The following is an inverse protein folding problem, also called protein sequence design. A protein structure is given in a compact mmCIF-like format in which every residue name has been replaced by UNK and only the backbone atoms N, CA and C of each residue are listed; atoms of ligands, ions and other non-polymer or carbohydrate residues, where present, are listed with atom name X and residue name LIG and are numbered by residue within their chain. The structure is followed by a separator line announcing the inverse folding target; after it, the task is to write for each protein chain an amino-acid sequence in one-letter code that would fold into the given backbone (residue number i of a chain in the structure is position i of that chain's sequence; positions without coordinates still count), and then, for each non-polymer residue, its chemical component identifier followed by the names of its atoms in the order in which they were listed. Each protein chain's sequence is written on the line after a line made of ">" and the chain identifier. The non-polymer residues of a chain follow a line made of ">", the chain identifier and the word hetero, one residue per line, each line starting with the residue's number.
data_IF_659542914387
#
_entry.id   IF_659542914387
#
_cell.length_a   1.000
_cell.length_b   1.000
_cell.length_c   1.000
_cell.angle_alpha   90.00
_cell.angle_beta   90.00
_cell.angle_gamma   90.00
#
_symmetry.space_group_name_H-M   'P 1'
#
loop_
_entity.id
_entity.type
_entity.pdbx_description
1 polymer ?
#
# COMPACT_ATOMS: atom_id res chain seq x y z
N UNK A 1 -11.02 27.27 15.55
CA UNK A 1 -10.03 25.69 15.45
C UNK A 1 -11.40 25.14 16.64
N UNK A 2 -12.16 24.76 15.77
CA UNK A 2 -13.56 23.70 16.60
C UNK A 2 -14.09 22.52 16.21
N UNK A 3 -13.22 22.47 14.57
CA UNK A 3 -13.40 21.38 13.49
C UNK A 3 -13.21 20.26 14.01
N UNK A 4 -11.81 20.25 14.88
CA UNK A 4 -11.61 18.73 15.07
C UNK A 4 -12.02 18.19 16.23
N UNK A 5 -12.39 18.75 16.89
CA UNK A 5 -12.78 18.48 18.59
C UNK A 5 -14.22 17.34 18.72
N UNK A 6 -14.77 17.43 17.75
CA UNK A 6 -16.18 16.51 17.48
C UNK A 6 -15.84 15.56 16.44
N UNK A 7 -14.49 15.01 16.08
CA UNK A 7 -14.42 13.93 14.79
C UNK A 7 -14.10 13.36 15.60
N UNK A 8 -13.65 12.89 16.81
CA UNK A 8 -12.96 11.38 17.29
C UNK A 8 -13.75 10.13 17.41
N UNK A 9 -15.47 10.54 17.53
CA UNK A 9 -16.31 9.02 16.84
C UNK A 9 -16.72 9.28 15.31
N UNK A 10 -16.87 10.04 14.73
CA UNK A 10 -17.06 10.06 13.09
C UNK A 10 -15.77 9.35 12.31
N UNK A 11 -15.49 8.11 12.79
CA UNK A 11 -14.56 7.40 12.11
C UNK A 11 -14.86 8.23 10.29
N UNK A 12 -13.67 8.41 10.07
CA UNK A 12 -14.12 9.04 8.35
C UNK A 12 -15.12 8.14 7.73
N UNK A 13 -16.06 8.35 7.40
CA UNK A 13 -17.08 7.33 6.88
C UNK A 13 -16.49 7.63 5.64
N UNK A 14 -16.60 8.87 5.00
CA UNK A 14 -16.09 9.07 3.73
C UNK A 14 -14.62 8.37 3.31
N UNK A 15 -13.81 8.29 4.00
CA UNK A 15 -13.10 7.45 3.68
C UNK A 15 -12.82 6.07 3.53
N UNK A 16 -13.46 5.63 4.44
CA UNK A 16 -14.01 4.11 4.42
C UNK A 16 -14.82 4.02 3.27
N UNK A 17 -15.55 4.33 2.74
CA UNK A 17 -16.58 4.36 1.42
C UNK A 17 -15.54 4.54 0.26
N UNK A 18 -14.25 5.54 -0.15
CA UNK A 18 -13.70 5.69 -1.13
C UNK A 18 -12.55 4.35 -1.21
N UNK A 19 -12.49 3.92 0.44
CA UNK A 19 -11.26 2.69 0.25
C UNK A 19 -12.77 1.08 -0.19
N UNK A 20 -13.34 0.95 -0.33
CA UNK A 20 -14.96 0.65 -0.96
C UNK A 20 -14.68 0.49 -2.25
N UNK A 21 -14.45 1.83 -2.49
CA UNK A 21 -14.70 2.17 -4.18
C UNK A 21 -13.17 1.66 -4.87
N UNK A 22 -12.01 1.80 -3.99
CA UNK A 22 -10.75 1.32 -4.39
C UNK A 22 -10.90 -0.19 -5.05
N UNK A 23 -11.50 -1.04 -3.71
CA UNK A 23 -11.33 -2.41 -3.77
C UNK A 23 -12.44 -3.22 -4.78
N UNK A 24 -13.30 -2.00 -5.05
CA UNK A 24 -14.11 -2.62 -6.33
C UNK A 24 -13.86 -2.43 -7.40
N UNK A 25 -13.03 -1.27 -7.91
CA UNK A 25 -12.20 -1.03 -8.93
C UNK A 25 -11.00 -2.41 -9.05
N UNK A 26 -10.52 -2.36 -8.43
CA UNK A 26 -9.46 -3.44 -8.29
C UNK A 26 -9.79 -5.11 -8.48
N UNK A 27 -11.16 -5.18 -7.86
CA UNK A 27 -11.65 -5.76 -8.29
C UNK A 27 -11.83 -6.44 -9.77
N UNK A 28 -13.02 -5.25 -10.34
CA UNK A 28 -12.89 -4.98 -11.62
C UNK A 28 -11.80 -5.15 -12.65
N UNK A 29 -10.93 -4.62 -12.42
CA UNK A 29 -9.37 -5.24 -13.40
C UNK A 29 -8.78 -6.69 -12.90
N UNK A 30 -9.05 -7.38 -11.67
CA UNK A 30 -8.88 -8.45 -11.60
C UNK A 30 -10.26 -9.70 -12.30
N UNK A 31 -11.06 -8.83 -12.34
CA UNK A 31 -12.15 -10.38 -13.03
C UNK A 31 -11.88 -10.28 -14.33
N UNK A 32 -11.26 -11.04 -14.65
CA UNK A 32 -11.78 -12.08 -15.73
C UNK A 32 -12.79 -12.09 -17.13
N UNK A 33 -12.97 -10.84 -17.03
CA UNK A 33 -14.40 -10.84 -18.52
C UNK A 33 -13.61 -10.35 -19.46
N UNK A 34 -13.66 -11.10 -20.38
CA UNK A 34 -13.37 -11.15 -21.56
C UNK A 34 -13.94 -9.70 -22.16
N UNK A 35 -13.67 -8.61 -22.89
CA UNK A 35 -14.40 -8.01 -22.81
C UNK A 35 -15.16 -8.05 -24.40
N UNK A 36 -14.93 -9.06 -25.38
CA UNK A 36 -15.45 -9.44 -26.33
C UNK A 36 -16.81 -10.41 -26.03
N UNK A 37 -16.98 -10.93 -24.75
CA UNK A 37 -18.18 -11.87 -23.99
C UNK A 37 -19.04 -10.88 -23.66
N UNK A 38 -18.74 -9.42 -22.91
CA UNK A 38 -19.52 -8.91 -22.58
C UNK A 38 -20.61 -8.17 -23.36
N UNK A 39 -21.33 -8.71 -24.44
CA UNK A 39 -22.19 -7.80 -25.04
C UNK A 39 -22.39 -6.66 -24.78
N UNK A 40 -23.26 -5.90 -24.26
CA UNK A 40 -24.44 -4.47 -24.37
C UNK A 40 -22.92 -3.51 -23.59
N UNK A 41 -22.81 -4.52 -22.40
CA UNK A 41 -21.80 -3.84 -21.44
C UNK A 41 -19.79 -3.93 -21.44
N UNK A 42 -19.43 -4.07 -22.67
CA UNK A 42 -18.33 -3.75 -23.37
C UNK A 42 -17.35 -2.64 -23.08
N UNK A 43 -18.59 -1.42 -23.51
CA UNK A 43 -17.76 -0.16 -22.91
C UNK A 43 -17.64 0.07 -21.35
N UNK A 44 -17.78 -0.27 -20.77
CA UNK A 44 -18.01 -0.62 -19.05
C UNK A 44 -16.90 -1.38 -18.67
N UNK A 45 -16.74 -2.53 -19.07
CA UNK A 45 -16.18 -3.59 -18.65
C UNK A 45 -15.02 -3.18 -19.32
N UNK A 46 -14.54 -2.32 -20.88
CA UNK A 46 -13.23 -1.58 -21.15
C UNK A 46 -12.53 -0.77 -20.73
N UNK A 47 -13.71 0.24 -19.64
CA UNK A 47 -13.45 1.45 -18.41
C UNK A 47 -13.02 0.54 -17.57
N UNK A 48 -13.48 -0.09 -16.84
CA UNK A 48 -13.13 -0.88 -15.58
C UNK A 48 -12.11 -1.16 -16.10
N UNK A 49 -11.50 -2.20 -16.72
CA UNK A 49 -10.04 -2.78 -16.66
C UNK A 49 -9.15 -2.19 -17.26
N UNK A 50 -8.90 -0.98 -17.69
CA UNK A 50 -8.03 0.03 -18.38
C UNK A 50 -7.78 1.44 -16.81
N UNK A 51 -9.04 1.49 -16.08
CA UNK A 51 -9.09 2.31 -15.21
C UNK A 51 -9.07 1.84 -13.71
N UNK A 52 -9.48 0.02 -13.80
CA UNK A 52 -9.54 -0.16 -12.19
C UNK A 52 -7.83 -0.49 -11.72
N UNK A 53 -6.84 0.03 -12.16
CA UNK A 53 -5.80 -0.53 -11.64
C UNK A 53 -5.40 1.05 -11.04
N UNK A 54 -5.98 2.34 -10.98
CA UNK A 54 -5.93 3.00 -10.29
C UNK A 54 -6.47 2.92 -8.97
N UNK A 55 -7.60 1.88 -8.86
CA UNK A 55 -7.97 1.27 -7.88
C UNK A 55 -6.63 0.80 -6.52
N UNK A 56 -5.93 0.73 -7.37
CA UNK A 56 -4.55 0.46 -6.32
C UNK A 56 -3.97 1.57 -5.89
N UNK A 57 -3.61 2.76 -6.74
CA UNK A 57 -3.09 4.05 -6.37
C UNK A 57 -4.25 4.63 -5.63
N UNK A 58 -5.37 4.80 -6.05
CA UNK A 58 -6.18 5.38 -4.63
C UNK A 58 -6.44 4.86 -3.03
N UNK A 59 -6.30 2.98 -3.01
CA UNK A 59 -5.91 2.34 -1.93
C UNK A 59 -4.52 3.01 -1.20
N UNK A 60 -3.50 3.13 -2.14
CA UNK A 60 -2.44 3.47 -1.20
C UNK A 60 -2.36 4.78 -1.06
N UNK A 61 -2.98 5.91 -2.03
CA UNK A 61 -3.18 7.24 -1.06
C UNK A 61 -4.05 7.81 0.28
N UNK A 62 -4.96 6.95 0.08
CA UNK A 62 -6.02 6.88 1.71
C UNK A 62 -5.19 6.46 2.37
N UNK A 63 -4.86 4.90 2.87
CA UNK A 63 -3.78 4.25 3.40
C UNK A 63 -2.62 5.51 3.50
N UNK A 64 -1.77 5.84 2.66
CA UNK A 64 -1.33 7.34 3.44
C UNK A 64 -1.54 8.19 4.01
N UNK A 65 -2.56 8.92 3.68
CA UNK A 65 -3.33 9.87 4.65
C UNK A 65 -4.11 9.18 5.67
N UNK A 66 -4.25 8.51 5.73
CA UNK A 66 -4.84 7.79 7.51
C UNK A 66 -3.67 7.66 8.67
N UNK A 67 -2.29 7.14 7.70
CA UNK A 67 -1.27 6.47 8.40
C UNK A 67 -0.39 7.64 8.66
N UNK A 68 -0.16 8.57 7.65
CA UNK A 68 -0.04 9.94 8.20
C UNK A 68 -0.30 10.93 9.36
N UNK A 69 -1.83 10.79 9.02
CA UNK A 69 -2.88 11.67 10.13
C UNK A 69 -2.74 10.90 11.51
N UNK A 70 -3.12 9.85 11.69
CA UNK A 70 -2.14 9.16 12.78
C UNK A 70 -0.93 9.29 13.51
N UNK A 71 0.53 9.72 12.63
CA UNK A 71 1.11 9.42 13.02
C UNK A 71 1.66 11.41 13.33
N UNK A 72 1.10 12.05 12.59
CA UNK A 72 0.84 13.79 12.87
C UNK A 72 0.19 14.26 14.34
N UNK A 73 -1.08 13.26 14.28
CA UNK A 73 -1.81 13.50 15.34
C UNK A 73 -1.26 13.21 16.81
N UNK A 74 -0.57 12.12 16.82
CA UNK A 74 0.28 11.86 17.66
C UNK A 74 1.33 12.39 18.33
N UNK A 75 2.41 12.91 16.98
CA UNK A 75 3.36 13.82 17.45
C UNK A 75 2.80 14.96 17.56
N UNK A 76 1.96 15.53 17.68
CA UNK A 76 0.87 16.50 18.23
C UNK A 76 0.33 16.61 19.45
N UNK A 77 0.15 15.71 19.75
CA UNK A 77 -0.53 15.56 21.15
C UNK A 77 0.91 14.68 22.39
N UNK A 78 1.36 14.37 21.60
CA UNK A 78 2.53 13.72 23.11
C UNK A 78 4.16 14.27 22.94
N UNK A 79 4.21 14.88 21.57
CA UNK A 79 5.71 15.38 21.58
C UNK A 79 6.83 14.52 21.43
N UNK A 80 6.04 13.32 21.11
CA UNK A 80 7.34 11.70 21.27
C UNK A 80 6.64 10.67 20.03
N UNK A 81 6.92 10.24 18.91
CA UNK A 81 6.80 9.57 18.45
C UNK A 81 7.58 8.00 18.65
N UNK A 82 6.22 7.03 19.66
CA UNK A 82 6.32 5.68 19.74
C UNK A 82 6.44 4.99 18.29
N UNK A 83 7.27 4.76 17.75
CA UNK A 83 7.45 3.96 16.57
C UNK A 83 7.05 2.47 16.79
N UNK A 84 7.58 2.21 17.92
CA UNK A 84 7.32 0.72 18.54
C UNK A 84 6.53 -0.11 18.70
N UNK A 85 5.47 1.19 19.35
CA UNK A 85 3.95 0.98 19.61
C UNK A 85 3.59 1.12 17.97
N UNK A 86 3.15 1.71 17.51
CA UNK A 86 2.63 2.24 15.80
C UNK A 86 2.93 0.55 15.40
N UNK A 87 3.90 0.43 14.87
CA UNK A 87 4.37 -0.58 14.16
C UNK A 87 4.39 -2.42 14.82
N UNK A 88 3.92 -2.25 15.98
CA UNK A 88 3.38 -3.58 16.92
C UNK A 88 2.09 -3.55 16.96
N UNK A 89 1.55 -2.61 16.73
CA UNK A 89 -0.39 -2.29 16.18
C UNK A 89 -0.79 -2.98 15.15
N UNK A 90 -0.12 -2.62 13.95
CA UNK A 90 0.28 -2.63 13.03
C UNK A 90 0.53 -4.17 12.16
N UNK A 91 1.94 -4.51 12.72
CA UNK A 91 1.89 -6.04 12.60
C UNK A 91 0.49 -7.20 13.10
N UNK A 92 0.64 -6.62 14.14
CA UNK A 92 -0.62 -7.47 14.60
C UNK A 92 -1.95 -7.84 13.79
N UNK A 93 -2.22 -6.79 13.43
CA UNK A 93 -3.32 -6.86 12.77
C UNK A 93 -3.64 -7.18 11.04
N UNK A 94 -2.16 -7.64 10.35
CA UNK A 94 -2.00 -7.93 9.05
C UNK A 94 -1.15 -8.97 9.41
N UNK A 95 -0.05 -8.94 9.71
CA UNK A 95 0.81 -10.05 9.76
C UNK A 95 0.29 -11.55 10.23
N UNK A 96 -0.23 -11.95 11.14
CA UNK A 96 -1.39 -13.07 11.10
C UNK A 96 -1.49 -13.86 10.08
N UNK A 97 -2.53 -12.87 9.58
CA UNK A 97 -3.26 -13.17 8.14
C UNK A 97 -2.55 -13.31 7.24
N UNK A 98 -1.22 -12.69 6.77
CA UNK A 98 -0.51 -12.69 5.96
C UNK A 98 0.33 -14.16 6.03
N UNK A 99 1.21 -14.21 7.26
CA UNK A 99 2.33 -15.45 7.61
C UNK A 99 1.10 -16.84 7.46
N UNK A 100 0.01 -16.71 7.58
CA UNK A 100 -0.77 -18.13 7.81
C UNK A 100 -1.29 -18.12 6.07
N UNK A 101 -1.31 -17.37 5.24
CA UNK A 101 -1.65 -17.12 3.95
C UNK A 101 0.28 -17.79 3.57
N UNK A 102 0.92 -17.52 3.70
CA UNK A 102 2.51 -17.63 3.42
C UNK A 102 2.73 -19.35 4.06
N UNK A 103 2.15 -19.60 5.13
CA UNK A 103 2.07 -21.05 5.12
C UNK A 103 1.62 -21.85 4.73
N UNK A 104 0.18 -21.73 4.23
CA UNK A 104 -0.75 -22.18 3.03
C UNK A 104 -0.06 -22.42 1.76
N UNK A 105 1.20 -20.96 1.25
CA UNK A 105 1.54 -21.60 0.01
C UNK A 105 2.54 -22.21 0.31
N UNK A 106 3.38 -22.30 1.27
CA UNK A 106 4.76 -23.09 1.53
C UNK A 106 4.09 -24.73 1.20
N UNK A 107 2.85 -25.07 2.14
CA UNK A 107 2.77 -26.44 2.11
C UNK A 107 2.23 -26.82 0.56
N UNK A 108 1.34 -25.99 -0.38
CA UNK A 108 1.34 -25.86 -1.48
C UNK A 108 2.85 -26.20 -2.29
N UNK A 109 3.62 -25.65 -2.14
CA UNK A 109 4.60 -25.55 -2.98
C UNK A 109 5.76 -27.16 -2.56
N UNK A 110 5.45 -26.83 -1.46
CA UNK A 110 6.52 -28.90 -0.79
C UNK A 110 5.47 -29.80 -1.68
N UNK A 111 4.51 -29.82 -1.65
CA UNK A 111 3.48 -30.84 -2.91
C UNK A 111 4.34 -30.59 -4.53
N UNK A 112 4.37 -28.95 -4.93
CA UNK A 112 4.55 -29.03 -6.47
C UNK A 112 6.05 -29.71 -6.27
N UNK A 113 6.91 -29.10 -5.77
CA UNK A 113 8.48 -29.44 -6.36
C UNK A 113 8.69 -31.04 -5.31
N UNK A 114 8.06 -31.87 -5.07
CA UNK A 114 7.91 -33.08 -4.61
C UNK A 114 8.92 -33.74 -3.63
N UNK A 115 8.28 -32.03 -2.23
CA UNK A 115 9.08 -32.70 -0.74
C UNK A 115 10.31 -31.50 -0.95
N UNK A 116 11.18 -31.10 -2.27
CA UNK A 116 12.32 -30.35 -2.40
C UNK A 116 12.11 -28.74 -1.29
N UNK A 117 12.56 -29.05 -0.24
CA UNK A 117 12.30 -28.38 0.62
C UNK A 117 13.05 -26.64 0.17
N UNK A 118 14.09 -26.98 -0.55
CA UNK A 118 15.03 -25.85 -0.73
C UNK A 118 14.56 -24.85 -2.05
N UNK A 119 13.61 -25.78 -2.99
CA UNK A 119 13.05 -24.96 -3.73
C UNK A 119 12.02 -24.14 -3.42
N UNK A 120 11.03 -25.11 -2.61
CA UNK A 120 9.97 -24.02 -1.82
C UNK A 120 10.54 -23.10 -0.88
N UNK A 121 11.81 -22.98 -0.30
CA UNK A 121 11.70 -21.86 0.54
C UNK A 121 12.36 -20.64 -0.79
N UNK A 122 12.99 -20.84 -1.95
CA UNK A 122 13.84 -20.01 -2.71
C UNK A 122 12.23 -19.06 -3.16
N UNK A 123 10.68 -20.08 -3.00
CA UNK A 123 9.89 -19.27 -4.03
C UNK A 123 9.55 -18.26 -3.28
N UNK A 124 9.26 -18.76 -1.64
CA UNK A 124 8.69 -17.68 0.01
C UNK A 124 9.63 -16.73 0.47
N UNK A 125 10.70 -17.47 0.49
CA UNK A 125 11.70 -16.00 1.27
C UNK A 125 11.89 -14.49 0.82
N UNK A 126 11.39 -14.47 -0.61
CA UNK A 126 11.33 -13.15 -0.94
C UNK A 126 9.68 -12.37 -0.51
N UNK A 127 8.67 -13.40 -0.46
CA UNK A 127 7.63 -12.96 0.03
C UNK A 127 7.62 -12.70 1.46
N UNK A 128 8.77 -13.78 2.61
CA UNK A 128 8.48 -13.62 4.00
C UNK A 128 9.02 -12.17 4.47
N UNK A 129 10.68 -12.21 3.72
CA UNK A 129 10.64 -10.62 3.46
C UNK A 129 10.24 -9.41 3.28
N UNK A 130 9.37 -9.48 2.47
CA UNK A 130 8.51 -8.41 2.01
C UNK A 130 9.32 -7.49 1.20
N UNK A 131 10.46 -8.82 0.14
CA UNK A 131 11.40 -8.00 -1.34
C UNK A 131 10.79 -8.50 -2.44
N UNK A 132 9.65 -9.26 -2.51
CA UNK A 132 8.96 -9.78 -3.68
C UNK A 132 9.25 -8.77 -4.78
N UNK A 133 9.29 -7.75 -4.58
CA UNK A 133 9.29 -6.63 -5.71
C UNK A 133 10.87 -6.53 -6.35
N UNK A 134 11.74 -6.83 -5.58
CA UNK A 134 13.12 -7.09 -6.21
C UNK A 134 13.52 -7.87 -6.83
N UNK A 135 13.48 -9.22 -5.60
CA UNK A 135 13.69 -10.46 -6.49
C UNK A 135 13.12 -11.13 -6.82
N UNK A 136 11.41 -10.76 -7.48
CA UNK A 136 10.74 -12.07 -7.81
C UNK A 136 10.13 -13.00 -6.72
N UNK A 137 8.79 -13.34 -7.05
CA UNK A 137 8.11 -14.16 -6.39
C UNK A 137 7.03 -15.48 -7.12
N UNK A 138 6.42 -16.00 -6.30
CA UNK A 138 5.91 -16.97 -7.06
C UNK A 138 3.96 -16.29 -6.99
N UNK A 139 3.78 -15.56 -6.33
CA UNK A 139 2.83 -15.01 -5.96
C UNK A 139 2.70 -13.25 -6.54
N UNK A 140 2.84 -12.90 -7.57
CA UNK A 140 2.51 -11.67 -7.59
C UNK A 140 1.66 -10.86 -7.01
N UNK A 141 0.19 -10.81 -6.74
CA UNK A 141 -0.29 -10.44 -6.09
C UNK A 141 -0.25 -9.63 -4.64
N UNK A 142 1.42 -9.90 -3.75
CA UNK A 142 1.70 -9.52 -2.68
C UNK A 142 2.31 -8.66 -2.81
N UNK A 143 2.83 -7.68 -3.89
CA UNK A 143 3.29 -6.89 -4.27
C UNK A 143 3.14 -5.65 -3.65
N UNK A 144 1.88 -5.17 -3.79
CA UNK A 144 0.84 -4.38 -3.18
C UNK A 144 1.72 -4.21 -1.65
N UNK A 145 1.49 -5.55 -0.93
CA UNK A 145 1.71 -5.45 0.57
C UNK A 145 3.14 -5.27 1.24
N UNK A 146 4.31 -5.55 -0.02
CA UNK A 146 5.57 -5.41 0.55
C UNK A 146 5.77 -3.60 0.21
N UNK A 147 4.83 -2.95 -0.70
CA UNK A 147 5.10 -1.72 -0.58
C UNK A 147 4.74 -1.02 0.50
N UNK A 148 3.54 -1.48 1.37
CA UNK A 148 2.82 -1.36 2.19
C UNK A 148 3.92 -1.23 3.68
N UNK A 149 4.63 -2.39 3.48
CA UNK A 149 5.00 -2.61 4.78
C UNK A 149 6.05 -1.72 4.82
N UNK A 150 6.65 -1.44 3.62
CA UNK A 150 8.38 -0.43 3.68
C UNK A 150 7.41 0.16 4.05
N UNK A 151 6.08 1.55 3.69
CA UNK A 151 5.85 2.56 3.35
C UNK A 151 5.94 2.85 5.32
N UNK A 152 5.33 1.51 6.28
CA UNK A 152 5.30 1.65 7.43
C UNK A 152 6.22 1.61 8.54
N UNK A 153 7.34 1.36 7.81
CA UNK A 153 8.14 1.34 8.32
C UNK A 153 9.18 2.46 7.61
N UNK A 154 9.29 2.79 7.06
CA UNK A 154 10.22 4.25 6.38
C UNK A 154 9.62 5.32 6.62
N UNK A 155 8.11 5.89 7.09
CA UNK A 155 7.15 6.92 7.35
C UNK A 155 7.97 7.08 8.60
N UNK A 156 7.74 6.35 9.76
CA UNK A 156 8.09 6.93 10.96
C UNK A 156 9.62 7.26 11.28
N UNK A 157 10.51 6.38 10.49
CA UNK A 157 11.80 6.43 10.21
C UNK A 157 12.07 7.95 9.79
N UNK A 158 11.65 8.55 8.49
CA UNK A 158 11.75 9.95 7.68
C UNK A 158 11.10 10.91 9.11
N UNK A 159 10.43 10.31 9.88
CA UNK A 159 9.76 11.79 10.96
C UNK A 159 10.70 11.84 12.02
N UNK A 160 11.20 10.78 12.19
CA UNK A 160 12.05 11.07 13.39
C UNK A 160 13.33 11.30 12.87
N UNK A 161 14.17 11.24 11.85
CA UNK A 161 14.99 12.01 10.83
C UNK A 161 14.48 13.51 10.61
N UNK A 162 13.33 13.62 10.02
CA UNK A 162 13.21 15.15 10.05
C UNK A 162 13.14 16.17 11.32
N UNK A 163 12.68 15.80 12.44
CA UNK A 163 12.49 15.67 14.00
C UNK A 163 14.19 15.88 14.51
N UNK A 164 15.09 15.08 14.36
CA UNK A 164 16.32 15.09 14.31
C UNK A 164 17.32 15.87 14.54
N UNK A 165 16.86 16.24 12.68
CA UNK A 165 17.78 16.92 11.95
C UNK A 165 17.10 18.36 10.89
N UNK A 166 15.80 18.50 12.10
CA UNK A 166 14.74 19.76 10.99
C UNK A 166 15.44 20.83 12.67
N UNK A 167 16.30 22.10 11.61
CA UNK A 167 15.94 23.47 12.43
C UNK A 167 14.79 23.40 13.41
N UNK A 168 15.43 24.26 14.71
CA UNK A 168 13.88 24.82 15.65
C UNK A 168 12.80 25.11 14.78
N UNK A 169 12.88 25.13 13.29
CA UNK A 169 11.57 25.54 12.78
C UNK A 169 11.20 24.64 11.60
N UNK A 170 10.50 24.13 11.75
CA UNK A 170 9.27 23.44 10.83
C UNK A 170 9.35 23.76 9.47
N UNK A 171 10.41 22.86 8.78
CA UNK A 171 9.38 23.47 7.49
C UNK A 171 8.25 23.82 7.33
N UNK A 172 7.90 25.16 6.57
CA UNK A 172 6.50 25.60 6.67
C UNK A 172 6.00 24.41 6.13
N UNK A 173 5.01 24.08 6.26
CA UNK A 173 4.20 23.00 6.17
C UNK A 173 3.67 22.79 4.86
N UNK A 174 3.52 24.62 4.27
CA UNK A 174 3.24 24.78 2.80
C UNK A 174 4.13 23.99 1.49
N UNK A 175 5.23 23.63 1.82
CA UNK A 175 6.10 23.28 0.86
C UNK A 175 5.69 21.50 0.61
N UNK A 176 5.60 20.94 1.78
CA UNK A 176 4.68 19.88 1.59
C UNK A 176 3.98 19.18 0.26
N UNK A 177 2.76 19.86 -0.12
CA UNK A 177 2.29 19.45 -0.85
C UNK A 177 2.71 20.03 -2.37
N UNK A 178 3.56 20.95 -2.46
CA UNK A 178 4.64 21.04 -3.75
C UNK A 178 5.51 19.82 -3.43
N UNK A 179 6.39 19.23 -2.42
CA UNK A 179 6.84 18.00 -2.68
C UNK A 179 6.06 16.80 -3.25
N UNK A 180 4.83 16.60 -2.37
CA UNK A 180 4.25 15.44 -2.71
C UNK A 180 3.64 15.45 -4.43
N UNK A 181 3.00 16.68 -4.81
CA UNK A 181 2.80 16.67 -6.16
C UNK A 181 4.08 16.42 -6.90
N UNK A 182 5.28 17.04 -6.46
CA UNK A 182 6.10 17.18 -7.64
C UNK A 182 7.09 15.30 -7.59
N UNK A 183 6.62 14.56 -6.45
CA UNK A 183 7.09 13.15 -6.47
C UNK A 183 6.08 12.42 -6.87
N UNK A 184 4.44 12.61 -7.22
CA UNK A 184 3.71 12.39 -8.20
C UNK A 184 3.74 12.19 -9.12
N UNK A 185 4.34 13.34 -9.88
CA UNK A 185 4.38 14.01 -11.19
C UNK A 185 5.32 13.18 -11.67
N UNK A 186 6.17 13.16 -10.71
CA UNK A 186 7.86 12.46 -11.19
C UNK A 186 7.17 10.57 -11.35
N UNK A 187 6.42 10.04 -10.23
CA UNK A 187 6.44 8.73 -10.01
C UNK A 187 5.35 8.13 -11.17
N UNK A 188 4.57 9.06 -11.79
CA UNK A 188 3.50 8.77 -12.81
C UNK A 188 4.00 9.00 -14.28
N UNK A 189 5.24 9.73 -14.15
CA UNK A 189 5.84 9.67 -15.69
C UNK A 189 7.23 8.75 -15.72
N UNK A 190 7.34 8.34 -14.90
CA UNK A 190 8.35 7.15 -14.67
C UNK A 190 8.24 6.10 -15.16
N UNK A 191 6.77 5.98 -14.16
CA UNK A 191 5.78 4.80 -15.10
C UNK A 191 5.03 4.82 -15.82
N UNK A 192 4.97 5.82 -16.92
CA UNK A 192 4.25 6.20 -18.33
C UNK A 192 5.52 5.88 -19.01
N UNK A 193 6.64 6.04 -18.59
CA UNK A 193 7.55 6.19 -19.39
C UNK A 193 8.00 4.33 -19.64
N UNK A 194 7.95 3.61 -18.09
CA UNK A 194 8.05 2.11 -18.28
C UNK A 194 7.17 1.10 -18.93
N UNK A 195 5.88 2.15 -19.00
CA UNK A 195 5.00 0.91 -19.56
C UNK A 195 4.97 1.46 -21.23
N UNK A 196 5.41 2.53 -21.61
CA UNK A 196 5.45 2.96 -22.70
C UNK A 196 6.84 2.22 -23.51
N UNK A 197 7.79 1.73 -22.95
CA UNK A 197 8.93 0.97 -23.23
C UNK A 197 8.80 -1.29 -22.73
N UNK A 198 7.72 -1.25 -22.50
CA UNK A 198 8.04 -2.56 -22.32
C UNK A 198 7.48 -3.00 -23.63
N UNK A 199 8.12 -3.82 -24.42
CA UNK A 199 8.04 -4.63 -26.02
C UNK A 199 6.51 -5.49 -26.40
#
# INVERSE_FOLDING_TARGET
>A
MSFFKAESKKRLRQLDILRGVAVLLVIGHHVILQPEESGMFQPLVNVLIRFGWSGVDLFFVLSGFLVGGLLFSELRSRSVLDVRRFIIRRGFKIWPAYYAYLLTVFLLLLVQEQGNVHRALGHILPNFFHIQNYLGTARPHTWSLAVEEHFYLLLPLLLLLLLKFGRRRPPSVSYLPVIAIGVMVLCTGLRYLAIAHQP
#
